data_IF_709854418164
#
_entry.id   IF_709854418164
#
_cell.length_a   1.000
_cell.length_b   1.000
_cell.length_c   1.000
_cell.angle_alpha   90.00
_cell.angle_beta   90.00
_cell.angle_gamma   90.00
#
_symmetry.space_group_name_H-M   'P 1'
#
loop_
_entity.id
_entity.type
_entity.pdbx_description
1 polymer ?
#
# COMPACT_ATOMS: atom_id res chain seq x y z
N UNK A 1 -24.46 54.53 -53.95
CA UNK A 1 -24.20 52.89 -53.92
C UNK A 1 -23.72 52.82 -51.64
N UNK A 2 -24.70 52.22 -51.14
CA UNK A 2 -24.20 52.24 -49.99
C UNK A 2 -24.18 50.64 -49.47
N UNK A 3 -22.81 50.58 -49.24
CA UNK A 3 -22.47 48.72 -48.75
C UNK A 3 -22.97 48.99 -47.51
N UNK A 4 -24.41 47.93 -47.03
CA UNK A 4 -23.96 47.14 -46.07
C UNK A 4 -23.23 46.58 -45.16
N UNK A 5 -22.61 47.03 -44.16
CA UNK A 5 -21.72 45.73 -43.64
C UNK A 5 -22.38 44.93 -42.31
N UNK A 6 -22.60 43.35 -43.40
CA UNK A 6 -23.18 42.67 -42.39
C UNK A 6 -22.05 42.53 -41.54
N UNK A 7 -22.39 42.45 -40.11
CA UNK A 7 -22.08 42.17 -38.83
C UNK A 7 -21.88 40.49 -38.43
N UNK A 8 -21.31 39.71 -38.62
CA UNK A 8 -21.42 37.87 -38.54
C UNK A 8 -21.33 38.30 -36.90
N UNK A 9 -22.41 37.89 -35.84
CA UNK A 9 -22.12 37.48 -34.70
C UNK A 9 -21.84 36.11 -34.85
N UNK A 10 -20.54 36.12 -34.42
CA UNK A 10 -19.58 35.06 -33.74
C UNK A 10 -20.22 34.47 -32.40
N UNK A 11 -21.55 33.68 -32.18
CA UNK A 11 -21.49 33.03 -30.99
C UNK A 11 -20.54 31.91 -30.46
N UNK A 12 -19.73 32.02 -30.01
CA UNK A 12 -18.79 31.59 -29.03
C UNK A 12 -19.36 30.53 -28.44
N UNK A 13 -19.05 29.17 -28.77
CA UNK A 13 -20.02 27.73 -28.72
C UNK A 13 -19.01 28.05 -27.18
N UNK A 14 -19.74 27.36 -26.15
CA UNK A 14 -19.30 27.70 -24.59
C UNK A 14 -18.13 26.10 -24.62
N UNK A 15 -17.31 26.65 -23.54
CA UNK A 15 -16.12 25.88 -23.50
C UNK A 15 -16.72 24.43 -23.10
N UNK A 16 -16.50 23.14 -23.27
CA UNK A 16 -16.97 21.88 -22.54
C UNK A 16 -16.43 21.97 -20.89
N UNK A 17 -17.43 22.16 -20.05
CA UNK A 17 -16.66 22.02 -18.60
C UNK A 17 -15.88 21.19 -18.43
N UNK A 18 -14.65 20.98 -17.99
CA UNK A 18 -13.18 20.48 -17.86
C UNK A 18 -13.88 19.15 -16.63
N UNK A 19 -14.86 19.45 -16.12
CA UNK A 19 -15.30 17.86 -14.90
C UNK A 19 -15.89 17.27 -15.89
N UNK A 20 -16.33 17.40 -17.11
CA UNK A 20 -17.08 16.54 -17.82
C UNK A 20 -15.92 15.28 -18.24
N UNK A 21 -14.77 15.87 -18.64
CA UNK A 21 -14.09 14.76 -19.19
C UNK A 21 -13.36 13.76 -18.43
N UNK A 22 -13.41 13.49 -17.09
CA UNK A 22 -12.98 12.77 -16.07
C UNK A 22 -13.51 11.27 -16.62
N UNK A 23 -13.15 10.63 -17.08
CA UNK A 23 -14.09 9.14 -17.52
C UNK A 23 -13.82 8.21 -16.64
N UNK A 24 -14.86 7.04 -16.49
CA UNK A 24 -14.83 5.67 -15.52
C UNK A 24 -13.06 5.44 -15.82
N UNK A 25 -12.57 5.38 -17.09
CA UNK A 25 -11.17 4.87 -16.77
C UNK A 25 -10.12 5.39 -16.05
N UNK A 26 -10.24 6.58 -16.06
CA UNK A 26 -9.07 7.56 -15.40
C UNK A 26 -9.50 8.05 -14.05
N UNK A 27 -11.01 7.47 -13.13
CA UNK A 27 -11.16 7.51 -11.46
C UNK A 27 -10.88 6.27 -11.11
N UNK A 28 -11.10 5.33 -12.05
CA UNK A 28 -10.77 3.70 -12.03
C UNK A 28 -8.64 3.63 -11.85
N UNK A 29 -7.91 4.27 -12.51
CA UNK A 29 -6.70 4.30 -12.92
C UNK A 29 -6.00 5.16 -11.84
N UNK A 30 -6.53 6.29 -11.57
CA UNK A 30 -6.21 7.04 -9.72
C UNK A 30 -6.45 6.09 -8.77
N UNK A 31 -7.33 5.53 -8.59
CA UNK A 31 -8.06 4.83 -7.40
C UNK A 31 -7.03 3.69 -7.13
N UNK A 32 -7.00 2.72 -8.32
CA UNK A 32 -5.76 1.77 -8.45
C UNK A 32 -4.09 2.47 -7.81
N UNK A 33 -3.91 3.23 -8.32
CA UNK A 33 -2.40 3.91 -7.60
C UNK A 33 -2.73 4.32 -6.51
N UNK A 34 -3.54 4.84 -5.91
CA UNK A 34 -3.56 5.30 -4.09
C UNK A 34 -4.18 3.62 -3.63
N UNK A 35 -4.55 2.91 -3.91
CA UNK A 35 -4.44 1.85 -3.41
C UNK A 35 -3.04 1.13 -2.73
N UNK A 36 -2.34 1.44 -4.16
CA UNK A 36 -1.07 0.20 -4.67
C UNK A 36 0.20 1.17 -3.52
N UNK A 37 -0.16 2.55 -3.80
CA UNK A 37 0.69 3.67 -2.80
C UNK A 37 0.11 3.44 -1.12
N UNK A 38 -0.91 4.07 -0.91
CA UNK A 38 -1.21 3.32 0.55
C UNK A 38 -0.42 2.04 1.24
N UNK A 39 -1.25 0.86 0.15
CA UNK A 39 -0.56 -0.03 1.00
C UNK A 39 0.85 -0.46 0.61
N UNK A 40 1.84 0.36 -0.22
CA UNK A 40 3.13 0.36 0.21
C UNK A 40 3.69 1.16 1.35
N UNK A 41 3.15 2.49 1.73
CA UNK A 41 2.86 3.19 2.82
C UNK A 41 3.16 2.05 4.07
N UNK A 42 1.66 1.45 4.21
CA UNK A 42 1.60 0.75 5.10
C UNK A 42 2.73 -0.39 5.59
N UNK A 43 3.20 -1.35 4.48
CA UNK A 43 4.06 -1.40 4.19
C UNK A 43 5.49 -1.81 4.86
N UNK A 44 5.87 -0.20 4.86
CA UNK A 44 6.75 0.01 5.33
C UNK A 44 6.98 0.59 6.57
N UNK A 45 5.63 1.30 7.26
CA UNK A 45 5.33 0.80 8.86
C UNK A 45 5.49 0.25 9.22
N UNK A 46 5.04 -0.87 8.72
CA UNK A 46 5.33 -2.49 9.61
C UNK A 46 6.97 -2.37 9.53
N UNK A 47 7.42 -2.54 8.50
CA UNK A 47 8.43 -2.76 8.36
C UNK A 47 9.47 -1.54 9.50
N UNK A 48 9.16 -0.14 9.58
CA UNK A 48 9.75 0.55 10.72
C UNK A 48 9.28 -0.20 12.23
N UNK A 49 8.40 -0.34 12.36
CA UNK A 49 7.99 -0.97 13.66
C UNK A 49 8.92 -2.23 14.02
N UNK A 50 9.12 -2.86 12.94
CA UNK A 50 9.98 -4.17 13.11
C UNK A 50 11.46 -4.07 13.53
N UNK A 51 11.88 -2.68 12.62
CA UNK A 51 13.43 -2.19 12.77
C UNK A 51 13.39 -1.50 14.72
N UNK A 52 12.33 -0.40 14.71
CA UNK A 52 12.42 0.12 16.08
C UNK A 52 12.66 -0.89 16.83
N UNK A 53 11.45 -2.41 16.91
CA UNK A 53 11.60 -3.48 18.18
C UNK A 53 12.77 -3.96 18.26
N UNK A 54 13.87 -4.10 16.92
CA UNK A 54 14.60 -4.81 16.97
C UNK A 54 15.69 -4.17 17.87
N UNK A 55 16.05 -2.62 17.29
CA UNK A 55 16.96 -1.43 18.12
C UNK A 55 16.87 -1.40 19.08
N UNK A 56 15.39 -0.88 19.63
CA UNK A 56 14.79 -0.33 20.37
C UNK A 56 14.59 -1.12 21.79
N UNK A 57 13.84 -2.21 21.23
CA UNK A 57 13.25 -3.11 22.81
C UNK A 57 14.49 -4.10 22.41
N UNK A 58 15.57 -3.88 21.72
CA UNK A 58 17.02 -5.01 22.06
C UNK A 58 16.38 -6.36 21.57
N UNK A 59 15.11 -6.69 20.52
CA UNK A 59 14.86 -8.20 20.29
C UNK A 59 15.94 -9.25 19.60
N UNK A 60 17.08 -7.87 19.11
CA UNK A 60 18.22 -8.26 18.07
C UNK A 60 19.03 -9.04 19.30
N UNK A 61 18.97 -9.47 20.18
CA UNK A 61 19.58 -10.52 21.17
C UNK A 61 18.62 -11.95 21.67
N UNK A 62 17.44 -11.93 20.80
CA UNK A 62 16.30 -12.67 20.96
C UNK A 62 16.63 -13.96 20.20
N UNK A 63 17.13 -15.16 20.30
CA UNK A 63 17.40 -16.08 19.20
C UNK A 63 15.62 -16.46 18.40
N UNK A 64 16.12 -16.36 17.34
CA UNK A 64 15.42 -16.55 16.20
C UNK A 64 14.29 -15.57 16.05
N UNK A 65 13.70 -14.73 17.24
CA UNK A 65 12.64 -13.81 17.46
C UNK A 65 13.92 -12.49 16.38
N UNK A 66 14.81 -12.46 16.99
CA UNK A 66 16.09 -10.90 16.49
C UNK A 66 15.96 -10.81 14.27
N UNK A 67 16.43 -12.23 13.97
CA UNK A 67 16.61 -12.58 13.23
C UNK A 67 14.94 -12.36 11.94
N UNK A 68 14.15 -12.37 12.74
CA UNK A 68 12.68 -12.68 11.87
C UNK A 68 12.86 -11.05 12.04
N UNK A 69 12.79 -10.37 13.09
CA UNK A 69 12.62 -8.53 12.70
C UNK A 69 13.09 -8.06 11.89
N UNK A 70 14.25 -8.83 11.47
CA UNK A 70 15.25 -7.93 10.82
C UNK A 70 14.97 -8.36 9.37
N UNK A 71 14.45 -9.57 9.12
CA UNK A 71 13.80 -10.11 7.83
C UNK A 71 12.29 -9.51 7.68
N UNK A 72 11.85 -9.24 8.45
CA UNK A 72 10.74 -8.33 7.97
C UNK A 72 10.94 -7.16 7.75
N UNK A 73 11.63 -6.23 8.75
CA UNK A 73 12.25 -4.98 8.30
C UNK A 73 12.39 -5.16 6.43
N UNK A 74 13.82 -6.13 6.16
CA UNK A 74 14.40 -6.20 4.84
C UNK A 74 13.43 -6.48 4.22
N UNK A 75 12.23 -6.92 4.32
CA UNK A 75 11.52 -7.82 2.87
C UNK A 75 9.97 -6.89 3.04
N UNK A 76 9.62 -6.11 4.10
CA UNK A 76 9.03 -4.97 3.95
C UNK A 76 9.67 -3.58 3.38
N UNK A 77 10.80 -3.19 3.53
CA UNK A 77 11.59 -1.85 2.60
C UNK A 77 11.08 -2.37 1.42
N UNK A 78 11.48 -3.90 0.87
CA UNK A 78 11.58 -3.61 -0.69
C UNK A 78 10.51 -3.95 -1.60
N UNK A 79 9.72 -4.18 -0.41
CA UNK A 79 8.47 -4.61 -1.10
C UNK A 79 7.44 -3.32 -1.09
N UNK A 80 7.83 -2.62 0.15
CA UNK A 80 6.98 -1.15 -0.20
C UNK A 80 7.63 -0.50 -0.77
N UNK A 81 8.96 -0.18 -1.30
CA UNK A 81 9.69 0.91 -1.97
C UNK A 81 9.49 -0.41 -3.84
N UNK A 82 9.74 -1.15 -3.63
CA UNK A 82 9.56 -1.81 -4.96
C UNK A 82 8.06 -1.37 -5.96
N UNK A 83 6.76 -1.32 -4.67
CA UNK A 83 5.58 -1.20 -4.70
C UNK A 83 5.53 0.59 -4.99
N UNK A 84 6.14 1.34 -4.66
CA UNK A 84 6.18 2.68 -5.08
C UNK A 84 6.90 3.49 -6.29
N UNK A 85 7.41 1.81 -6.81
CA UNK A 85 8.30 2.28 -8.25
C UNK A 85 7.05 2.71 -9.12
N UNK A 86 6.81 3.46 -10.11
CA UNK A 86 6.13 3.79 -11.34
C UNK A 86 6.38 2.53 -12.29
N UNK A 87 6.12 1.86 -12.49
CA UNK A 87 6.18 0.86 -13.10
C UNK A 87 5.00 0.33 -14.38
N UNK A 88 4.82 1.16 -15.45
CA UNK A 88 3.60 0.60 -16.50
C UNK A 88 4.05 -0.93 -17.14
N UNK A 89 5.10 -1.10 -17.26
CA UNK A 89 5.84 -2.47 -17.51
C UNK A 89 6.01 -3.46 -16.67
N UNK A 90 6.28 -3.04 -15.19
CA UNK A 90 6.51 -4.39 -14.38
C UNK A 90 5.40 -4.81 -13.51
N UNK A 91 4.37 -5.16 -14.59
CA UNK A 91 3.09 -5.69 -13.70
C UNK A 91 3.03 -7.07 -13.32
N UNK A 92 3.77 -8.13 -13.33
CA UNK A 92 3.69 -9.08 -13.06
C UNK A 92 4.92 -8.79 -11.50
N UNK A 93 5.88 -7.76 -11.21
CA UNK A 93 6.69 -7.76 -10.17
C UNK A 93 5.78 -6.76 -9.34
N UNK A 94 4.60 -6.07 -9.58
CA UNK A 94 3.83 -5.48 -8.64
C UNK A 94 2.53 -6.45 -8.21
N UNK A 95 2.47 -7.48 -8.94
CA UNK A 95 1.70 -8.48 -8.37
C UNK A 95 2.26 -9.50 -7.48
N UNK A 96 3.27 -10.05 -7.56
CA UNK A 96 4.33 -10.52 -6.55
C UNK A 96 4.64 -9.75 -5.61
N UNK A 97 5.47 -8.32 -5.43
CA UNK A 97 4.91 -7.53 -4.41
C UNK A 97 3.89 -7.28 -3.64
N UNK A 98 2.65 -6.90 -4.54
CA UNK A 98 1.71 -6.74 -3.75
C UNK A 98 1.07 -8.27 -2.48
N UNK A 99 1.15 -9.17 -3.43
CA UNK A 99 1.23 -10.79 -2.71
C UNK A 99 2.07 -10.87 -1.28
N UNK A 100 3.26 -10.50 -1.76
CA UNK A 100 4.18 -10.67 -0.34
C UNK A 100 4.23 -9.56 0.70
N UNK A 101 3.58 -8.38 0.32
CA UNK A 101 2.94 -7.61 1.49
C UNK A 101 1.94 -7.80 1.75
N UNK A 102 0.91 -8.65 1.30
CA UNK A 102 -0.32 -9.36 2.28
C UNK A 102 0.64 -10.33 3.03
N UNK A 103 1.75 -10.91 2.58
CA UNK A 103 2.16 -12.26 3.19
C UNK A 103 2.78 -12.16 4.40
N UNK A 104 3.35 -10.90 3.93
CA UNK A 104 4.36 -10.84 5.16
C UNK A 104 3.17 -10.00 6.54
N UNK A 105 2.09 -8.93 6.48
CA UNK A 105 1.55 -8.55 7.06
C UNK A 105 0.63 -9.76 7.96
N UNK A 106 0.04 -10.58 6.73
CA UNK A 106 -0.45 -11.99 7.24
C UNK A 106 0.61 -12.40 8.36
N UNK A 107 1.24 -13.03 8.16
CA UNK A 107 2.30 -13.90 8.80
C UNK A 107 2.86 -13.17 10.04
N UNK A 108 2.99 -11.98 10.20
CA UNK A 108 3.75 -11.07 11.00
C UNK A 108 2.20 -11.08 12.42
N UNK A 109 0.97 -10.40 11.90
CA UNK A 109 -0.18 -10.66 12.49
C UNK A 109 -0.14 -12.06 13.25
N UNK A 110 0.09 -13.12 12.56
CA UNK A 110 -0.07 -14.52 12.95
C UNK A 110 1.01 -14.62 14.05
N UNK A 111 2.15 -14.27 14.08
CA UNK A 111 3.35 -14.77 14.51
C UNK A 111 2.92 -13.94 16.16
N UNK A 112 2.68 -12.82 15.91
CA UNK A 112 2.38 -11.81 17.34
C UNK A 112 1.19 -12.49 18.03
N UNK A 113 -0.10 -12.99 17.22
CA UNK A 113 -1.19 -13.73 18.14
C UNK A 113 -1.06 -15.14 19.01
N UNK A 114 0.34 -15.65 18.00
CA UNK A 114 0.67 -17.18 18.31
C UNK A 114 1.13 -16.46 20.28
N UNK A 115 2.57 -15.47 19.85
CA UNK A 115 3.51 -15.18 20.91
C UNK A 115 2.84 -14.78 21.89
N UNK A 116 1.43 -13.92 22.14
CA UNK A 116 0.55 -13.64 23.05
C UNK A 116 0.11 -15.12 23.92
N UNK A 117 -0.42 -16.01 23.24
CA UNK A 117 -1.29 -17.28 23.64
C UNK A 117 -0.06 -18.06 23.92
N UNK A 118 1.20 -18.78 23.63
CA UNK A 118 2.18 -19.44 23.75
C UNK A 118 3.09 -18.97 23.61
N UNK A 119 4.53 -19.44 24.05
CA UNK A 119 5.70 -19.40 23.35
C UNK A 119 6.25 -19.84 22.16
N UNK A 120 6.48 -18.82 21.43
CA UNK A 120 6.49 -18.86 19.96
C UNK A 120 8.56 -18.81 19.97
N UNK A 121 9.02 -19.79 19.51
CA UNK A 121 10.44 -20.61 19.61
C UNK A 121 11.16 -20.12 21.06
N UNK A 122 10.60 -20.18 22.31
CA UNK A 122 10.48 -19.74 23.46
C UNK A 122 10.28 -18.27 23.40
N UNK A 123 10.13 -17.65 23.15
CA UNK A 123 9.64 -16.25 22.93
C UNK A 123 7.81 -16.77 23.95
N UNK A 124 7.71 -15.41 24.66
CA UNK A 124 6.27 -14.99 24.90
C UNK A 124 6.17 -13.69 25.11
N UNK A 125 5.46 -13.02 24.04
CA UNK A 125 4.93 -11.59 24.69
C UNK A 125 3.73 -11.05 25.36
N UNK A 126 3.79 -10.60 26.06
CA UNK A 126 3.00 -9.50 26.86
C UNK A 126 2.31 -8.57 26.85
N UNK A 127 1.12 -8.26 26.45
CA UNK A 127 -0.04 -7.09 26.43
C UNK A 127 0.47 -6.46 24.92
N UNK A 128 -0.39 -5.21 24.96
CA UNK A 128 -0.67 -4.50 23.97
C UNK A 128 0.36 -3.21 23.99
N UNK A 129 1.73 -3.20 23.82
CA UNK A 129 2.41 -1.84 23.39
C UNK A 129 1.79 -0.70 22.36
N UNK A 130 2.08 0.22 22.67
CA UNK A 130 1.83 1.50 21.32
C UNK A 130 2.38 0.75 19.84
N UNK A 131 3.59 0.62 20.11
CA UNK A 131 4.56 -0.32 18.63
C UNK A 131 3.55 -1.30 17.87
N UNK A 132 3.07 -2.43 19.06
CA UNK A 132 2.23 -3.48 19.19
C UNK A 132 1.02 -2.99 18.05
N UNK A 133 0.05 -2.00 18.81
CA UNK A 133 -0.96 -1.23 18.01
C UNK A 133 -0.70 -0.50 17.02
N UNK A 134 0.67 0.23 16.67
CA UNK A 134 0.55 0.57 15.02
C UNK A 134 0.63 -0.02 14.12
N UNK A 135 1.88 -1.56 14.45
CA UNK A 135 2.14 -2.36 13.78
C UNK A 135 0.74 -3.28 13.03
N UNK A 136 -0.16 -3.39 14.08
CA UNK A 136 -1.38 -4.60 13.80
C UNK A 136 -2.45 -3.31 12.79
N UNK A 137 -2.36 -1.90 12.85
CA UNK A 137 -3.20 -0.39 12.46
C UNK A 137 -2.68 -0.74 10.80
N UNK A 138 -1.28 -0.87 11.06
CA UNK A 138 -0.30 -0.78 9.45
C UNK A 138 -0.48 -1.96 8.68
N UNK A 139 -0.76 -3.02 9.69
CA UNK A 139 -0.77 -4.70 9.03
C UNK A 139 -2.13 -4.51 8.20
N UNK A 140 -3.23 -4.39 9.10
CA UNK A 140 -4.53 -3.96 8.23
C UNK A 140 -4.97 -3.08 7.57
N UNK A 141 -4.47 -2.24 7.33
CA UNK A 141 -4.34 -1.22 6.10
C UNK A 141 -3.55 -1.82 4.92
N UNK A 142 -2.47 -2.21 5.02
CA UNK A 142 -1.52 -2.63 4.41
C UNK A 142 -2.42 -4.13 3.36
N UNK A 143 -3.34 -5.20 4.05
CA UNK A 143 -3.70 -5.74 3.90
C UNK A 143 -5.07 -5.63 2.88
N UNK A 144 -6.13 -4.91 3.19
CA UNK A 144 -7.18 -4.26 3.42
C UNK A 144 -6.42 -3.43 1.86
N UNK A 145 -5.34 -2.61 1.80
CA UNK A 145 -5.18 -1.84 0.49
C UNK A 145 -4.56 -2.56 -0.74
N UNK A 146 -3.86 -3.40 -0.26
CA UNK A 146 -3.45 -4.10 -1.67
C UNK A 146 -4.22 -5.40 -2.09
N UNK A 147 -5.34 -5.78 -1.36
CA UNK A 147 -6.37 -6.98 -1.78
C UNK A 147 -6.62 -6.24 -2.48
N UNK A 148 -7.84 -4.97 -2.20
CA UNK A 148 -8.37 -3.56 -2.86
C UNK A 148 -7.95 -3.64 -3.99
N UNK A 149 -6.39 -3.47 -4.13
CA UNK A 149 -5.52 -3.10 -5.36
C UNK A 149 -5.31 -4.21 -6.68
N UNK A 150 -5.48 -5.38 -6.14
CA UNK A 150 -5.32 -6.90 -7.12
C UNK A 150 -6.33 -6.69 -7.09
N UNK A 151 -7.66 -6.62 -6.66
CA UNK A 151 -8.90 -6.35 -7.39
C UNK A 151 -9.28 -5.55 -8.53
N UNK A 152 -8.97 -4.19 -8.23
CA UNK A 152 -9.48 -3.54 -9.20
C UNK A 152 -8.79 -3.67 -10.17
N UNK A 153 -7.36 -4.74 -10.26
CA UNK A 153 -6.18 -4.94 -11.51
C UNK A 153 -7.07 -6.23 -12.30
N UNK A 154 -7.53 -6.97 -11.63
CA UNK A 154 -8.48 -8.60 -11.78
C UNK A 154 -9.69 -8.05 -12.55
N UNK A 155 -10.51 -6.75 -12.11
CA UNK A 155 -12.02 -6.36 -12.56
C UNK A 155 -11.39 -5.81 -14.17
N UNK A 156 -10.18 -5.09 -14.56
CA UNK A 156 -9.86 -4.48 -15.78
C UNK A 156 -9.59 -5.08 -16.60
N UNK A 157 -9.31 -6.68 -16.68
CA UNK A 157 -8.71 -7.76 -17.15
C UNK A 157 -9.97 -8.51 -18.25
N UNK A 158 -11.15 -8.59 -16.99
CA UNK A 158 -12.28 -9.31 -17.53
C UNK A 158 -13.17 -8.35 -18.28
#
# INVERSE_FOLDING_TARGET
MTRLRESSTYTARPEPDEAVLSGPAETSSRASASLRTLGAVAVLVVGAVHLDEYLADHFNVVPVIGPLFALNFAGATLIGLGLLVPAARLRLLHLLLALGGIGLAVTSFAFLFISEHQPLFGFQDYGYRMEIVVALGAEAVAVVALVAYLATRARRRA
#
